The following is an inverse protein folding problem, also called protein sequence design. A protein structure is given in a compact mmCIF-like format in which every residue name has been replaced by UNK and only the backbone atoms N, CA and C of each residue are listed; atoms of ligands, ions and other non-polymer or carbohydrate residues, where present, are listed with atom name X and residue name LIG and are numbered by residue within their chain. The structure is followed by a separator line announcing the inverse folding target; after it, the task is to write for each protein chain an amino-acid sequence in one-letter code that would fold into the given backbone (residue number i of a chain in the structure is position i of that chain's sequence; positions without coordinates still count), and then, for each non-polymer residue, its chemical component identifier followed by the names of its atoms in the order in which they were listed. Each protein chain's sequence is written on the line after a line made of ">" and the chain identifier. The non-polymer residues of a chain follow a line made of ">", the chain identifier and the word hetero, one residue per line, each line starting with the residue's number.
data_IF_815339919058
#
_entry.id   IF_815339919058
#
_cell.length_a   1.000
_cell.length_b   1.000
_cell.length_c   1.000
_cell.angle_alpha   90.00
_cell.angle_beta   90.00
_cell.angle_gamma   90.00
#
_symmetry.space_group_name_H-M   'P 1'
#
loop_
_entity.id
_entity.type
_entity.pdbx_description
1 polymer ?
#
# COMPACT_ATOMS: atom_id res chain seq x y z
N UNK A 1 19.47 -24.27 -25.41
CA UNK A 1 18.06 -23.07 -25.21
C UNK A 1 17.86 -21.78 -25.94
N UNK A 2 17.20 -22.25 -27.27
CA UNK A 2 17.16 -20.94 -28.08
C UNK A 2 16.42 -19.58 -27.99
N UNK A 3 17.38 -19.16 -28.63
CA UNK A 3 17.52 -17.45 -28.22
C UNK A 3 16.13 -17.08 -28.25
N UNK A 4 15.25 -17.89 -29.12
CA UNK A 4 13.68 -17.25 -29.80
C UNK A 4 12.74 -17.07 -28.34
N UNK A 5 13.29 -17.42 -27.10
CA UNK A 5 12.42 -17.98 -25.78
C UNK A 5 12.86 -16.67 -25.66
N UNK A 6 14.24 -16.04 -25.28
CA UNK A 6 14.71 -15.23 -24.15
C UNK A 6 14.06 -13.72 -24.72
N UNK A 7 13.62 -13.78 -26.55
CA UNK A 7 13.12 -12.25 -26.80
C UNK A 7 11.29 -12.67 -26.90
N UNK A 8 11.32 -13.25 -26.66
CA UNK A 8 9.54 -13.36 -26.59
C UNK A 8 9.38 -13.27 -24.54
N UNK A 9 10.04 -13.72 -24.27
CA UNK A 9 9.86 -12.91 -22.53
C UNK A 9 10.37 -11.78 -22.82
N UNK A 10 11.46 -10.57 -23.28
CA UNK A 10 11.71 -9.68 -23.40
C UNK A 10 10.58 -8.54 -23.82
N UNK A 11 9.82 -9.24 -25.15
CA UNK A 11 8.69 -8.61 -25.66
C UNK A 11 7.62 -8.70 -24.93
N UNK A 12 7.43 -9.54 -24.23
CA UNK A 12 6.07 -9.83 -23.42
C UNK A 12 6.72 -8.49 -21.72
N UNK A 13 7.51 -8.72 -21.46
CA UNK A 13 8.47 -8.01 -20.45
C UNK A 13 7.59 -6.20 -20.57
N UNK A 14 7.94 -5.88 -21.70
CA UNK A 14 8.18 -4.41 -22.51
C UNK A 14 6.95 -3.60 -22.60
N UNK A 15 5.84 -4.91 -22.77
CA UNK A 15 4.14 -4.80 -23.66
C UNK A 15 3.61 -4.41 -22.09
N UNK A 16 3.90 -5.47 -21.08
CA UNK A 16 3.69 -5.08 -19.36
C UNK A 16 3.97 -4.13 -19.26
N UNK A 17 5.21 -3.26 -18.92
CA UNK A 17 5.71 -2.47 -18.86
C UNK A 17 4.98 -1.20 -19.53
N UNK A 18 4.99 -0.92 -20.77
CA UNK A 18 3.91 -0.06 -21.69
C UNK A 18 2.09 0.05 -21.01
N UNK A 19 1.87 -1.11 -20.73
CA UNK A 19 0.84 -1.12 -19.75
C UNK A 19 0.77 -0.76 -18.59
N UNK A 20 1.89 -0.45 -17.48
CA UNK A 20 1.82 -0.15 -16.24
C UNK A 20 2.08 2.06 -16.74
N UNK A 21 3.20 2.03 -17.72
CA UNK A 21 3.45 3.12 -18.00
C UNK A 21 2.14 4.17 -18.82
N UNK A 22 1.37 3.65 -19.62
CA UNK A 22 0.08 3.95 -20.16
C UNK A 22 -1.25 4.22 -19.27
N UNK A 23 -0.91 4.36 -17.71
CA UNK A 23 -1.98 4.51 -17.11
C UNK A 23 -1.59 6.01 -16.21
N UNK A 24 -0.47 6.69 -16.73
CA UNK A 24 -0.10 7.54 -16.31
C UNK A 24 -0.84 8.69 -16.67
N UNK A 25 -1.87 9.17 -17.03
CA UNK A 25 -2.91 10.15 -16.89
C UNK A 25 -4.16 10.24 -15.91
N UNK A 26 -3.27 10.47 -14.65
CA UNK A 26 -3.71 10.19 -12.98
C UNK A 26 -4.65 11.56 -13.32
N UNK A 27 -5.86 11.80 -13.01
CA UNK A 27 -6.97 11.95 -12.38
C UNK A 27 -6.11 12.90 -11.33
N UNK A 28 -6.37 14.29 -11.14
CA UNK A 28 -5.85 14.71 -9.96
C UNK A 28 -6.00 14.09 -8.83
N UNK A 29 -5.38 13.85 -7.83
CA UNK A 29 -5.36 13.10 -6.62
C UNK A 29 -5.97 13.92 -5.61
N UNK A 30 -7.49 13.37 -5.37
CA UNK A 30 -8.53 14.04 -4.44
C UNK A 30 -6.91 14.72 -2.96
N UNK A 31 -7.84 15.42 -1.83
CA UNK A 31 -7.56 15.50 -0.59
C UNK A 31 -7.77 14.63 0.60
N UNK A 32 -7.45 14.53 1.50
CA UNK A 32 -7.44 14.13 2.60
C UNK A 32 -8.27 15.27 3.49
N UNK A 33 -9.98 14.85 3.52
CA UNK A 33 -11.02 15.86 4.13
C UNK A 33 -11.24 15.49 5.29
N UNK A 34 -10.51 16.23 5.94
CA UNK A 34 -10.53 15.93 7.92
C UNK A 34 -12.01 16.80 8.23
N UNK A 35 -12.96 16.26 8.83
CA UNK A 35 -14.33 17.30 9.43
C UNK A 35 -14.78 16.61 11.19
N UNK A 36 -15.32 17.06 11.70
CA UNK A 36 -15.95 16.45 13.33
C UNK A 36 -15.21 16.82 13.93
N UNK A 37 -14.99 17.12 15.45
CA UNK A 37 -14.93 17.04 16.60
C UNK A 37 -13.33 17.34 16.44
N UNK A 38 -12.29 18.05 17.03
CA UNK A 38 -10.69 18.40 17.35
C UNK A 38 -10.32 18.20 15.36
N UNK A 39 -11.10 18.32 14.22
CA UNK A 39 -11.18 17.97 12.92
C UNK A 39 -9.68 18.99 12.61
N UNK A 40 -9.23 20.37 13.29
CA UNK A 40 -8.56 21.18 12.90
C UNK A 40 -6.71 20.36 13.37
N UNK A 41 -6.99 19.86 14.99
CA UNK A 41 -5.93 18.97 15.54
C UNK A 41 -5.52 17.77 14.27
N UNK A 42 -6.66 16.53 14.43
CA UNK A 42 -5.68 15.99 13.63
C UNK A 42 -5.70 16.43 11.85
N UNK A 43 -6.26 17.03 11.33
CA UNK A 43 -5.61 17.70 10.08
C UNK A 43 -4.01 18.18 10.14
N UNK A 44 -4.00 18.73 11.60
CA UNK A 44 -2.04 19.17 11.56
C UNK A 44 -1.41 18.17 11.60
N UNK A 45 -1.99 17.33 12.33
CA UNK A 45 -1.06 15.97 12.46
C UNK A 45 -0.76 15.11 11.63
N UNK A 46 -1.68 14.76 10.25
CA UNK A 46 -2.11 14.11 8.94
C UNK A 46 -0.96 14.97 8.24
N UNK A 47 -1.43 16.58 8.01
CA UNK A 47 -0.70 17.47 6.97
C UNK A 47 0.66 17.82 7.83
N UNK A 48 1.34 16.63 8.67
CA UNK A 48 3.07 17.19 8.84
C UNK A 48 3.73 17.03 7.60
N UNK A 49 4.23 18.05 7.04
CA UNK A 49 5.16 17.86 5.70
C UNK A 49 4.44 17.44 4.74
N UNK A 50 2.85 17.73 4.70
CA UNK A 50 2.16 17.04 3.61
C UNK A 50 2.17 18.69 2.44
N UNK A 51 1.84 18.45 1.04
CA UNK A 51 2.05 19.31 0.20
C UNK A 51 0.66 20.46 0.91
N UNK A 52 1.08 21.53 0.42
CA UNK A 52 -0.56 22.21 0.52
C UNK A 52 -1.78 21.86 -0.26
N UNK A 53 -3.02 21.84 0.54
CA UNK A 53 -4.07 20.76 0.13
C UNK A 53 -4.31 19.86 0.37
N UNK A 54 -3.21 19.35 0.64
CA UNK A 54 -3.31 17.73 0.47
C UNK A 54 -4.18 17.06 1.84
N UNK A 55 -4.19 17.59 2.96
CA UNK A 55 -4.90 17.32 3.76
C UNK A 55 -5.58 18.77 4.18
N UNK A 56 -7.21 18.90 4.34
CA UNK A 56 -8.01 19.86 4.42
C UNK A 56 -9.35 19.63 5.28
N UNK A 57 -9.30 20.48 6.46
CA UNK A 57 -10.64 20.57 7.55
C UNK A 57 -11.92 21.28 6.39
N UNK A 58 -12.79 20.57 6.54
CA UNK A 58 -14.18 20.94 6.14
C UNK A 58 -15.54 20.70 6.83
N UNK A 59 -15.96 21.63 7.24
CA UNK A 59 -17.45 21.33 7.71
C UNK A 59 -18.64 22.29 7.19
N UNK A 60 -19.35 21.45 6.88
CA UNK A 60 -19.66 20.19 6.63
C UNK A 60 -18.98 19.50 5.71
N UNK A 61 -18.52 18.00 5.45
CA UNK A 61 -17.81 17.44 4.79
C UNK A 61 -17.51 17.62 3.66
N UNK A 62 -16.86 17.73 2.56
CA UNK A 62 -17.15 18.02 1.16
C UNK A 62 -16.66 16.98 0.56
N UNK A 63 -17.49 16.02 -0.06
CA UNK A 63 -17.06 14.53 -0.92
C UNK A 63 -16.68 15.30 -2.11
N UNK A 64 -16.92 16.34 -2.33
CA UNK A 64 -16.65 16.76 -4.25
C UNK A 64 -14.51 16.72 -4.18
N UNK A 65 -14.62 16.21 -4.88
CA UNK A 65 -12.54 16.23 -4.85
C UNK A 65 -11.66 15.52 -3.55
N UNK A 66 -12.73 14.94 -2.95
CA UNK A 66 -11.81 14.13 -1.79
C UNK A 66 -11.55 13.04 -2.18
N UNK A 67 -10.07 12.35 -1.95
CA UNK A 67 -9.95 11.21 -2.06
C UNK A 67 -10.24 10.23 -1.16
N UNK A 68 -10.34 11.00 0.09
CA UNK A 68 -10.96 10.16 1.23
C UNK A 68 -11.53 11.26 2.68
N UNK A 69 -12.67 10.66 3.22
CA UNK A 69 -13.02 11.66 4.24
C UNK A 69 -12.38 10.98 5.45
N UNK A 70 -12.15 11.62 6.58
CA UNK A 70 -11.80 11.38 7.70
C UNK A 70 -12.86 12.22 8.57
N UNK A 71 -13.72 11.26 9.35
CA UNK A 71 -15.16 11.89 9.99
C UNK A 71 -14.49 11.28 11.59
N UNK A 72 -14.31 12.33 12.56
CA UNK A 72 -14.45 12.14 14.17
C UNK A 72 -15.56 12.06 14.72
N UNK A 73 -15.82 11.29 15.45
CA UNK A 73 -17.53 11.29 15.91
C UNK A 73 -16.79 11.23 17.46
N UNK A 74 -17.48 12.27 17.83
CA UNK A 74 -17.63 12.36 19.55
C UNK A 74 -19.00 12.26 19.63
N UNK A 75 -19.55 10.42 20.09
CA UNK A 75 -20.59 9.50 20.47
C UNK A 75 -21.12 8.42 19.48
N UNK A 76 -22.56 8.06 19.76
CA UNK A 76 -22.99 7.63 18.81
C UNK A 76 -23.38 7.61 17.24
N UNK A 77 -23.17 7.23 16.38
CA UNK A 77 -23.41 7.79 14.87
C UNK A 77 -25.03 8.49 14.85
N UNK A 78 -25.22 9.52 14.58
CA UNK A 78 -26.57 9.92 14.05
C UNK A 78 -26.45 9.53 12.75
N UNK A 79 -28.32 10.59 12.51
CA UNK A 79 -28.70 10.74 10.67
C UNK A 79 -27.61 11.37 10.24
N UNK A 80 -26.81 12.59 10.58
CA UNK A 80 -25.64 12.99 9.54
C UNK A 80 -24.78 12.39 9.24
N UNK A 81 -24.33 11.33 9.91
CA UNK A 81 -23.40 10.35 10.05
C UNK A 81 -23.87 9.51 8.80
N UNK A 82 -24.82 8.74 8.74
CA UNK A 82 -25.40 8.38 7.75
C UNK A 82 -25.87 8.11 6.30
N UNK A 83 -25.98 10.08 6.70
CA UNK A 83 -26.51 10.64 4.84
C UNK A 83 -25.11 10.56 4.28
N UNK A 84 -23.69 10.96 5.65
CA UNK A 84 -22.15 11.44 4.76
C UNK A 84 -22.16 9.81 4.37
N UNK A 85 -22.22 8.79 4.72
CA UNK A 85 -21.70 7.73 4.08
C UNK A 85 -22.43 7.23 2.90
N UNK A 86 -23.81 7.77 2.88
CA UNK A 86 -24.86 7.44 1.87
C UNK A 86 -24.28 8.48 0.37
N UNK A 87 -23.71 9.26 0.96
CA UNK A 87 -23.23 10.73 -0.29
C UNK A 87 -22.11 10.18 -0.74
N UNK A 88 -21.37 9.20 0.25
CA UNK A 88 -19.57 9.10 -0.23
C UNK A 88 -19.99 7.80 -1.52
N UNK A 89 -20.18 6.92 -0.57
CA UNK A 89 -21.07 5.86 -1.04
C UNK A 89 -21.45 5.95 -3.00
N UNK A 90 -21.90 6.91 -3.30
CA UNK A 90 -22.92 7.09 -4.56
C UNK A 90 -21.48 7.83 -5.27
N UNK A 91 -20.53 8.23 -4.48
CA UNK A 91 -19.58 9.16 -5.59
C UNK A 91 -18.67 8.13 -5.31
N UNK A 92 -18.44 7.29 -4.50
CA UNK A 92 -16.93 6.19 -5.04
C UNK A 92 -16.12 6.74 -3.31
N UNK A 93 -16.23 7.73 -2.98
CA UNK A 93 -15.41 8.20 -2.21
C UNK A 93 -15.47 7.43 -0.70
N UNK A 94 -14.11 6.78 0.27
CA UNK A 94 -14.26 6.03 1.07
C UNK A 94 -14.34 6.97 2.26
N UNK A 95 -14.91 6.61 3.39
CA UNK A 95 -15.26 7.87 4.42
C UNK A 95 -14.33 6.76 5.70
N UNK A 96 -13.30 7.53 6.24
CA UNK A 96 -12.52 6.85 7.62
C UNK A 96 -13.40 7.37 9.06
N UNK A 97 -13.83 6.34 9.63
CA UNK A 97 -14.32 7.26 10.85
C UNK A 97 -13.51 7.24 12.36
N UNK A 98 -13.08 8.12 12.82
CA UNK A 98 -12.09 7.92 14.32
C UNK A 98 -12.94 8.38 15.85
N UNK A 99 -12.92 7.61 16.34
CA UNK A 99 -13.97 7.52 17.58
C UNK A 99 -13.37 7.88 18.40
N UNK A 100 -13.71 8.77 19.86
CA UNK A 100 -13.24 9.64 20.69
C UNK A 100 -12.92 8.70 21.79
N UNK A 101 -14.24 7.84 22.09
CA UNK A 101 -14.02 6.66 22.92
C UNK A 101 -14.90 5.73 22.99
N UNK A 102 -14.60 4.33 23.67
CA UNK A 102 -15.20 3.56 23.68
C UNK A 102 -16.76 3.78 24.21
N UNK A 103 -17.81 2.96 23.84
CA UNK A 103 -19.21 2.99 24.17
C UNK A 103 -18.84 1.32 24.59
N UNK A 104 -19.51 0.70 25.95
CA UNK A 104 -19.72 -0.33 26.42
C UNK A 104 -20.79 -1.50 25.67
N UNK A 105 -21.34 -0.13 24.92
CA UNK A 105 -22.45 -0.99 24.04
C UNK A 105 -22.43 -0.29 22.53
N UNK A 106 -21.47 -0.03 21.89
CA UNK A 106 -21.21 0.22 20.78
C UNK A 106 -21.53 -0.74 19.65
N UNK A 107 -22.49 0.01 19.03
CA UNK A 107 -22.71 -1.07 17.66
C UNK A 107 -21.83 -0.37 16.30
N UNK A 108 -21.29 -1.25 16.12
CA UNK A 108 -20.72 -1.03 14.50
C UNK A 108 -21.44 -0.16 13.71
N UNK A 109 -20.96 1.19 13.47
CA UNK A 109 -21.84 1.79 12.39
C UNK A 109 -21.80 1.16 11.28
N UNK A 110 -22.93 0.77 10.47
CA UNK A 110 -23.39 0.44 9.35
C UNK A 110 -22.23 -0.36 8.40
N UNK A 111 -23.11 -1.49 7.92
CA UNK A 111 -22.10 -2.33 7.38
C UNK A 111 -21.63 -1.96 6.17
N UNK A 112 -21.13 -0.72 5.50
CA UNK A 112 -20.95 -0.18 4.26
C UNK A 112 -19.58 0.81 4.61
N UNK A 113 -19.39 1.12 5.93
CA UNK A 113 -17.94 1.25 5.99
C UNK A 113 -17.05 0.16 6.90
N UNK A 114 -16.05 -0.14 6.70
CA UNK A 114 -15.46 -1.20 6.99
C UNK A 114 -14.16 -0.68 8.03
N UNK A 115 -14.12 0.73 7.67
CA UNK A 115 -13.32 1.57 8.36
C UNK A 115 -13.19 2.28 9.80
N UNK A 116 -13.28 1.74 10.74
CA UNK A 116 -13.61 2.47 12.28
C UNK A 116 -11.99 2.53 12.67
N UNK A 117 -11.63 3.36 13.29
CA UNK A 117 -10.41 3.41 13.92
C UNK A 117 -10.94 4.45 15.45
N UNK A 118 -10.59 3.59 16.57
CA UNK A 118 -10.75 3.73 17.78
C UNK A 118 -9.54 4.65 18.58
N UNK A 119 -9.86 5.97 19.06
CA UNK A 119 -8.98 6.77 20.04
C UNK A 119 -9.72 6.81 20.89
N UNK A 120 -8.63 6.46 22.01
CA UNK A 120 -8.76 6.34 23.43
C UNK A 120 -8.48 7.67 24.01
N UNK A 121 -9.22 7.98 25.23
CA UNK A 121 -8.81 9.45 25.41
C UNK A 121 -7.78 9.41 26.22
N UNK A 122 -6.82 10.78 26.51
CA UNK A 122 -5.39 10.76 26.87
C UNK A 122 -4.50 9.83 26.14
N UNK A 123 -4.47 9.25 25.41
CA UNK A 123 -3.38 8.56 24.08
C UNK A 123 -3.33 9.49 23.12
N UNK A 124 -3.90 10.21 22.78
CA UNK A 124 -3.71 11.04 21.56
C UNK A 124 -4.64 10.59 20.27
N UNK A 125 -4.59 10.98 19.09
CA UNK A 125 -5.01 10.34 17.85
C UNK A 125 -4.09 9.08 17.54
N UNK A 126 -4.49 8.22 16.86
CA UNK A 126 -3.92 6.86 16.73
C UNK A 126 -3.42 6.86 15.44
N UNK A 127 -2.56 7.82 14.99
CA UNK A 127 -2.36 8.72 13.71
C UNK A 127 -2.15 7.57 13.08
N UNK A 128 -1.20 6.31 13.20
CA UNK A 128 -0.79 5.14 12.60
C UNK A 128 -1.72 4.21 12.16
N UNK A 129 -2.63 4.27 13.28
CA UNK A 129 -4.01 3.18 12.67
C UNK A 129 -5.08 4.03 11.61
N UNK A 130 -4.64 5.67 11.62
CA UNK A 130 -5.76 5.79 10.86
C UNK A 130 -4.85 5.95 9.35
N UNK A 131 -3.71 6.61 9.61
CA UNK A 131 -2.94 6.13 8.28
C UNK A 131 -3.78 5.10 7.39
N UNK A 132 -2.65 3.65 8.14
CA UNK A 132 -3.17 2.40 7.61
C UNK A 132 -4.92 1.71 6.99
N UNK A 133 -5.75 3.06 7.64
CA UNK A 133 -7.17 2.97 7.53
C UNK A 133 -6.90 4.01 6.34
N UNK A 134 -6.56 5.04 5.63
CA UNK A 134 -6.61 5.48 4.84
C UNK A 134 -6.15 4.97 3.56
N UNK A 135 -4.87 4.68 3.82
CA UNK A 135 -4.08 3.27 2.99
C UNK A 135 -4.89 2.33 1.80
N UNK A 136 -5.74 1.34 3.32
CA UNK A 136 -6.56 0.51 3.28
C UNK A 136 -7.67 0.98 1.69
N UNK A 137 -8.11 2.52 2.04
CA UNK A 137 -8.97 2.72 1.45
C UNK A 137 -9.65 2.77 0.32
N UNK A 138 -8.47 3.89 0.01
CA UNK A 138 -8.42 4.66 -1.19
C UNK A 138 -8.02 4.09 -2.64
N UNK A 139 -8.07 4.11 -3.16
CA UNK A 139 -7.93 3.39 -5.04
C UNK A 139 -6.32 3.14 -5.54
N UNK A 140 -5.30 4.66 -4.66
CA UNK A 140 -4.42 4.99 -5.58
C UNK A 140 -3.60 5.53 -4.72
N UNK A 141 -3.16 4.81 -3.35
CA UNK A 141 -2.84 5.18 -1.91
C UNK A 141 -1.09 5.42 -2.18
N UNK A 142 -0.57 5.35 -3.35
CA UNK A 142 0.76 5.73 -3.62
C UNK A 142 1.16 6.96 -4.29
N UNK A 143 0.01 7.10 -4.71
CA UNK A 143 0.00 8.78 -5.26
C UNK A 143 -0.67 9.96 -4.09
N UNK A 144 -0.99 9.46 -3.10
CA UNK A 144 -1.80 9.98 -2.14
C UNK A 144 -1.21 10.37 -0.98
N UNK A 145 0.33 9.16 -0.74
CA UNK A 145 1.44 9.13 0.13
C UNK A 145 2.42 10.19 -0.32
N UNK A 146 2.74 9.92 -1.84
CA UNK A 146 3.46 11.23 -2.12
C UNK A 146 3.35 12.67 -1.67
N UNK A 147 1.83 12.78 -1.47
CA UNK A 147 1.74 14.13 -1.06
C UNK A 147 1.48 14.47 0.44
N UNK A 148 1.32 13.23 1.08
CA UNK A 148 0.85 12.78 2.56
C UNK A 148 2.28 12.09 3.00
N UNK A 149 3.38 12.77 3.35
CA UNK A 149 4.10 11.69 4.14
C UNK A 149 4.17 10.99 5.00
N UNK A 150 3.54 11.08 5.88
CA UNK A 150 2.98 10.46 6.91
C UNK A 150 2.33 9.43 6.73
N UNK A 151 1.92 9.08 5.40
CA UNK A 151 0.74 7.69 4.57
C UNK A 151 1.57 6.65 4.15
N UNK A 152 3.13 7.42 3.92
CA UNK A 152 4.23 6.71 3.08
C UNK A 152 4.35 5.20 3.71
N UNK A 153 4.58 5.01 5.23
CA UNK A 153 4.95 3.72 5.66
C UNK A 153 3.80 3.08 5.71
N UNK A 154 2.61 3.62 6.24
CA UNK A 154 1.48 2.69 6.15
C UNK A 154 1.04 2.05 4.49
N UNK A 155 1.63 3.12 3.71
CA UNK A 155 1.17 2.38 2.33
C UNK A 155 2.13 1.82 1.88
N UNK A 156 3.57 1.62 2.04
CA UNK A 156 4.69 0.89 2.07
C UNK A 156 4.39 -0.41 2.84
N UNK A 157 3.77 -0.90 3.49
CA UNK A 157 3.40 -2.10 4.46
C UNK A 157 2.35 -2.68 3.65
N UNK A 158 1.57 -1.74 3.39
CA UNK A 158 0.07 -2.24 2.74
C UNK A 158 0.71 -2.82 1.43
N UNK A 159 1.62 -2.22 0.77
CA UNK A 159 2.12 -2.86 -0.69
C UNK A 159 2.68 -4.18 -0.28
N UNK A 160 4.11 -3.79 0.48
CA UNK A 160 4.21 -5.46 0.81
C UNK A 160 3.73 -6.26 1.17
N UNK A 161 2.99 -6.23 2.14
CA UNK A 161 2.33 -7.74 2.74
C UNK A 161 0.79 -7.79 1.96
N UNK A 162 0.87 -7.42 0.59
CA UNK A 162 -0.61 -7.81 -0.65
C UNK A 162 0.42 -8.39 -1.55
N UNK A 163 1.83 -7.97 -1.68
CA UNK A 163 2.63 -8.51 -2.56
C UNK A 163 3.24 -9.93 -2.14
N UNK A 164 3.26 -10.04 -0.77
CA UNK A 164 4.11 -11.61 0.18
C UNK A 164 2.60 -12.37 -0.37
N UNK A 165 1.77 -11.68 0.17
CA UNK A 165 0.81 -12.50 0.07
C UNK A 165 0.02 -12.96 -1.20
N UNK A 166 0.08 -12.37 -2.05
CA UNK A 166 0.49 -13.03 -3.68
C UNK A 166 1.18 -13.94 -4.10
N UNK A 167 2.75 -13.26 -3.58
CA UNK A 167 3.75 -14.39 -3.91
C UNK A 167 3.33 -15.89 -3.35
N UNK A 168 2.94 -15.87 -2.32
CA UNK A 168 2.93 -17.06 -1.59
C UNK A 168 2.11 -18.06 -2.07
N UNK A 169 0.50 -17.16 -2.18
CA UNK A 169 -0.39 -17.78 -3.08
C UNK A 169 -0.67 -18.47 -4.69
N UNK A 170 0.50 -17.31 -5.11
CA UNK A 170 1.09 -18.10 -6.51
C UNK A 170 1.72 -19.41 -6.61
N UNK A 171 2.60 -18.98 -5.31
CA UNK A 171 3.68 -20.34 -5.23
C UNK A 171 3.24 -21.23 -5.00
N UNK A 172 2.40 -21.45 -4.08
CA UNK A 172 1.36 -22.63 -3.66
C UNK A 172 0.59 -23.33 -4.42
N UNK A 173 -0.15 -22.66 -5.80
CA UNK A 173 -0.86 -22.70 -6.80
C UNK A 173 -0.39 -23.11 -7.87
N UNK A 174 0.93 -22.65 -8.18
CA UNK A 174 1.74 -23.15 -8.80
C UNK A 174 2.29 -24.57 -9.41
N UNK A 175 2.08 -24.82 -8.57
CA UNK A 175 2.50 -26.70 -8.48
C UNK A 175 1.51 -27.52 -8.52
N UNK A 176 0.43 -27.77 -8.62
CA UNK A 176 -0.53 -28.22 -8.93
C UNK A 176 -1.09 -27.93 -10.33
N UNK A 177 -0.95 -27.28 -11.16
CA UNK A 177 -1.01 -26.58 -12.84
C UNK A 177 0.63 -26.53 -13.46
N UNK A 178 1.04 -27.43 -14.24
CA UNK A 178 1.93 -26.52 -15.45
C UNK A 178 1.89 -25.73 -15.81
N UNK A 179 1.63 -24.94 -15.20
CA UNK A 179 1.51 -23.37 -15.38
C UNK A 179 2.60 -21.77 -14.89
N UNK A 180 2.41 -21.05 -15.82
CA UNK A 180 3.28 -19.74 -15.82
C UNK A 180 3.26 -19.21 -14.20
N UNK A 181 3.69 -19.95 -13.49
CA UNK A 181 3.48 -19.16 -11.85
C UNK A 181 5.33 -18.01 -11.74
N UNK A 182 5.78 -18.98 -12.11
CA UNK A 182 7.64 -17.86 -12.09
C UNK A 182 7.12 -17.07 -12.82
N UNK A 183 6.76 -16.74 -13.91
CA UNK A 183 6.46 -15.14 -14.47
C UNK A 183 5.58 -14.25 -13.67
N UNK A 184 3.98 -14.99 -12.90
CA UNK A 184 3.32 -14.04 -12.57
C UNK A 184 4.10 -13.40 -11.04
N UNK A 185 5.06 -14.58 -10.34
CA UNK A 185 5.93 -14.38 -9.45
C UNK A 185 6.67 -12.77 -9.62
N UNK A 186 7.38 -12.87 -10.48
CA UNK A 186 8.49 -12.06 -10.69
C UNK A 186 7.36 -10.57 -11.07
N UNK A 187 6.54 -10.70 -12.47
CA UNK A 187 5.37 -9.41 -12.19
C UNK A 187 4.45 -8.63 -11.08
N UNK A 188 4.48 -9.75 -9.96
CA UNK A 188 4.14 -9.11 -8.64
C UNK A 188 5.42 -8.59 -7.89
N UNK A 189 6.38 -8.71 -8.13
CA UNK A 189 7.54 -8.40 -7.27
C UNK A 189 8.31 -6.83 -8.01
N UNK A 190 7.74 -7.09 -9.51
CA UNK A 190 7.53 -5.76 -10.56
C UNK A 190 7.07 -4.69 -10.11
N UNK A 191 5.56 -5.03 -9.51
CA UNK A 191 4.44 -4.47 -9.49
C UNK A 191 4.87 -3.70 -7.66
N UNK A 192 5.38 -4.14 -7.19
CA UNK A 192 5.50 -3.68 -5.79
C UNK A 192 6.37 -2.62 -5.84
N UNK A 193 7.75 -2.95 -6.39
CA UNK A 193 8.96 -2.15 -6.39
C UNK A 193 8.47 -1.34 -7.41
N UNK A 194 7.22 -1.06 -8.42
CA UNK A 194 6.85 0.22 -9.20
C UNK A 194 6.03 1.04 -7.89
N UNK A 195 5.12 0.02 -7.30
CA UNK A 195 4.63 1.07 -6.03
C UNK A 195 5.31 1.85 -5.17
N UNK A 196 6.24 1.44 -4.80
CA UNK A 196 6.86 1.56 -3.90
C UNK A 196 7.94 2.66 -4.15
N UNK A 197 8.10 2.83 -5.27
CA UNK A 197 9.20 3.95 -6.23
C UNK A 197 7.95 5.50 -6.20
N UNK A 198 6.67 4.83 -6.93
CA UNK A 198 5.89 5.46 -6.75
C UNK A 198 5.04 6.77 -5.79
N UNK A 199 5.63 5.71 -4.35
CA UNK A 199 5.17 6.39 -2.96
C UNK A 199 6.48 7.32 -2.91
N UNK A 200 7.57 7.13 -3.67
CA UNK A 200 8.62 8.12 -3.26
C UNK A 200 8.34 9.49 -3.90
N UNK A 201 8.55 10.85 -3.66
CA UNK A 201 8.59 11.89 -4.13
C UNK A 201 9.36 12.41 -5.77
N UNK A 202 9.35 12.88 -6.45
CA UNK A 202 10.22 12.95 -7.81
C UNK A 202 11.65 12.95 -7.32
N UNK A 203 12.31 13.55 -6.11
CA UNK A 203 13.54 13.85 -5.96
C UNK A 203 14.28 12.62 -6.09
N UNK A 204 13.69 11.78 -4.82
CA UNK A 204 14.69 10.11 -5.00
C UNK A 204 14.68 9.46 -6.20
N UNK A 205 14.08 9.47 -6.54
CA UNK A 205 13.98 8.58 -8.15
C UNK A 205 15.09 8.53 -8.74
N UNK A 206 16.16 9.25 -8.31
CA UNK A 206 16.80 9.94 -9.32
C UNK A 206 18.45 9.07 -9.05
N UNK A 207 18.55 8.81 -7.85
CA UNK A 207 19.69 8.23 -7.45
C UNK A 207 19.91 6.78 -6.78
N UNK A 208 19.53 5.86 -7.50
CA UNK A 208 19.85 4.19 -7.44
C UNK A 208 20.78 4.00 -8.44
N UNK A 209 22.16 3.80 -8.49
CA UNK A 209 22.89 2.82 -9.46
C UNK A 209 22.66 0.93 -9.71
N UNK A 210 22.33 1.26 -10.94
CA UNK A 210 21.23 0.07 -11.66
C UNK A 210 22.30 -1.47 -10.80
N UNK A 211 23.62 -1.02 -11.30
CA UNK A 211 24.61 -1.61 -10.96
C UNK A 211 24.66 -2.68 -9.54
N UNK A 212 24.25 -1.95 -8.46
CA UNK A 212 24.41 -2.78 -7.10
C UNK A 212 23.05 -2.76 -6.60
N UNK A 213 21.89 -2.69 -7.52
CA UNK A 213 20.49 -3.28 -7.36
C UNK A 213 20.65 -4.73 -8.15
N UNK A 214 21.38 -4.80 -9.35
CA UNK A 214 21.40 -6.24 -9.90
C UNK A 214 21.77 -7.14 -9.09
N UNK A 215 23.18 -6.71 -8.63
CA UNK A 215 24.29 -8.08 -7.65
C UNK A 215 23.45 -8.36 -6.65
N UNK A 216 23.12 -7.39 -5.68
CA UNK A 216 22.60 -7.49 -4.60
C UNK A 216 21.29 -8.69 -4.87
N UNK A 217 20.50 -8.94 -6.01
CA UNK A 217 19.13 -9.59 -6.42
C UNK A 217 19.65 -10.69 -6.75
N UNK A 218 20.79 -10.49 -7.66
CA UNK A 218 21.68 -12.24 -8.08
C UNK A 218 22.09 -13.29 -6.71
N UNK A 219 22.43 -12.31 -5.21
CA UNK A 219 22.79 -12.97 -4.64
C UNK A 219 21.80 -13.80 -3.37
N UNK A 220 21.31 -12.81 -3.66
CA UNK A 220 19.66 -13.17 -2.87
C UNK A 220 19.12 -14.71 -3.53
N UNK A 221 19.12 -14.39 -4.73
CA UNK A 221 18.19 -15.72 -5.71
C UNK A 221 18.94 -16.64 -5.48
N UNK A 222 20.38 -17.15 -4.98
CA UNK A 222 20.87 -18.36 -5.06
C UNK A 222 21.05 -18.63 -3.33
N UNK A 223 20.56 -17.36 -2.79
CA UNK A 223 20.81 -18.15 -1.27
C UNK A 223 19.24 -18.70 -1.16
N UNK A 224 18.30 -17.95 -1.49
CA UNK A 224 16.61 -18.79 -1.77
C UNK A 224 17.03 -19.78 -2.43
N UNK A 225 17.38 -20.01 -3.38
CA UNK A 225 17.10 -21.03 -4.57
C UNK A 225 17.98 -22.51 -3.24
N UNK A 226 19.16 -22.22 -2.85
CA UNK A 226 19.64 -23.28 -2.05
C UNK A 226 18.79 -23.45 -0.33
N UNK A 227 18.13 -22.50 0.21
CA UNK A 227 17.15 -22.93 1.04
C UNK A 227 15.87 -23.62 0.63
N UNK A 228 15.10 -23.11 -0.59
CA UNK A 228 14.20 -24.04 -1.08
C UNK A 228 14.73 -25.52 -1.31
N UNK A 229 16.03 -25.82 -1.89
CA UNK A 229 16.21 -27.27 -2.00
C UNK A 229 16.46 -28.20 -0.65
N UNK A 230 16.84 -27.02 0.36
CA UNK A 230 16.62 -27.73 1.53
C UNK A 230 15.59 -28.21 1.96
N UNK A 231 14.25 -27.24 2.04
CA UNK A 231 13.33 -27.53 2.82
C UNK A 231 12.30 -28.18 2.49
N UNK A 232 12.35 -28.73 0.77
CA UNK A 232 11.64 -29.67 0.09
C UNK A 232 11.50 -31.07 1.11
N UNK A 233 13.13 -30.91 1.57
CA UNK A 233 13.65 -32.38 2.37
C UNK A 233 12.46 -32.43 3.88
N UNK A 234 11.47 -31.59 4.19
CA UNK A 234 10.71 -31.55 5.24
C UNK A 234 9.67 -30.83 5.10
N UNK A 235 9.12 -30.53 4.12
CA UNK A 235 7.69 -30.16 3.89
C UNK A 235 7.37 -30.38 2.31
N UNK A 236 5.76 -30.44 1.92
CA UNK A 236 5.44 -30.79 0.75
C UNK A 236 5.77 -29.63 -0.01
N UNK A 237 6.12 -29.91 -1.52
CA UNK A 237 6.36 -28.38 -2.21
C UNK A 237 5.46 -27.26 -2.54
N UNK A 238 4.06 -27.79 -2.53
CA UNK A 238 3.30 -26.12 -2.71
C UNK A 238 3.79 -24.99 -1.04
N UNK A 239 3.79 -25.61 0.23
CA UNK A 239 4.64 -24.89 1.07
C UNK A 239 5.81 -24.52 0.76
N UNK A 240 6.94 -24.87 0.55
CA UNK A 240 8.07 -24.37 0.05
C UNK A 240 8.21 -23.67 -0.68
N UNK A 241 7.23 -23.88 -2.20
CA UNK A 241 7.40 -22.58 -3.26
C UNK A 241 6.48 -21.72 -2.57
N UNK A 242 5.34 -21.49 -1.74
CA UNK A 242 4.79 -20.40 -0.95
C UNK A 242 6.23 -19.46 -0.14
N UNK A 243 6.52 -20.07 0.73
CA UNK A 243 7.65 -19.24 1.31
C UNK A 243 8.64 -18.86 0.76
N UNK A 244 9.39 -19.72 -0.58
CA UNK A 244 10.18 -18.89 -1.15
C UNK A 244 9.77 -17.99 -1.88
N UNK A 245 8.64 -17.70 -2.08
CA UNK A 245 7.77 -16.99 -2.88
C UNK A 245 7.40 -15.45 -2.14
N UNK A 246 6.73 -15.79 -1.07
CA UNK A 246 7.34 -14.91 0.51
C UNK A 246 8.25 -14.39 0.58
N UNK A 247 8.95 -15.34 1.48
CA UNK A 247 10.67 -14.79 1.89
C UNK A 247 11.12 -14.29 0.42
N UNK A 248 11.27 -14.73 -0.31
CA UNK A 248 12.00 -13.61 -1.70
C UNK A 248 11.30 -12.34 -2.05
N UNK A 249 10.01 -12.24 -2.17
CA UNK A 249 9.12 -10.84 -2.05
C UNK A 249 9.68 -10.10 -0.58
N UNK A 250 9.78 -10.59 0.61
CA UNK A 250 10.39 -9.75 1.47
C UNK A 250 11.89 -8.94 1.55
N UNK A 251 12.55 -10.36 1.40
CA UNK A 251 13.74 -10.23 1.20
C UNK A 251 14.29 -8.58 0.01
N UNK A 252 13.48 -8.55 -1.31
CA UNK A 252 13.22 -7.45 -2.51
C UNK A 252 12.89 -6.09 -1.27
N UNK A 253 11.84 -6.42 -0.57
CA UNK A 253 11.05 -4.81 0.28
C UNK A 253 12.15 -4.47 0.73
N UNK A 254 13.07 -5.80 1.38
CA UNK A 254 13.95 -5.21 2.76
C UNK A 254 14.97 -4.77 1.99
N UNK A 255 15.84 -5.13 0.84
CA UNK A 255 16.37 -4.70 0.61
C UNK A 255 16.41 -3.31 -0.18
N UNK A 256 15.46 -2.51 -0.56
CA UNK A 256 14.67 -1.28 -1.28
C UNK A 256 14.28 -0.57 -0.07
N UNK A 257 14.37 -0.71 0.94
CA UNK A 257 14.20 -0.09 2.50
C UNK A 257 15.55 0.46 2.86
N UNK A 258 16.57 -0.56 2.78
CA UNK A 258 18.06 -0.67 3.21
C UNK A 258 18.95 0.48 2.37
N UNK A 259 18.29 0.61 1.14
CA UNK A 259 19.08 1.71 0.35
C UNK A 259 18.37 2.74 0.04
N UNK A 260 17.14 2.66 0.08
CA UNK A 260 16.88 3.91 0.57
C UNK A 260 17.08 4.56 1.45
N UNK A 261 17.27 3.76 2.82
CA UNK A 261 18.00 4.62 4.35
C UNK A 261 19.38 4.83 4.07
N UNK A 262 20.31 4.62 3.51
CA UNK A 262 21.65 5.04 3.39
C UNK A 262 21.42 6.07 2.59
N UNK A 263 20.48 6.48 1.28
CA UNK A 263 20.67 7.19 0.62
C UNK A 263 19.83 8.56 1.28
N UNK A 264 18.65 9.07 2.05
CA UNK A 264 18.53 9.87 3.37
C UNK A 264 19.75 9.80 4.32
N UNK A 265 20.44 9.16 4.53
CA UNK A 265 21.40 9.62 5.88
C UNK A 265 22.84 10.13 5.11
N UNK A 266 22.64 10.81 3.75
CA UNK A 266 24.00 11.02 2.86
C UNK A 266 23.41 12.60 2.96
N UNK A 267 22.49 13.24 3.16
CA UNK A 267 21.84 14.62 3.10
C UNK A 267 21.77 15.43 4.62
#
# INVERSE_FOLDING_TARGET
>A
MKRAGLTAVALEAREAVRTVQDKKAEDPVGAVVVSGTLAEQLARELGAGAEPGAVVVRDPPSIAGAEVVVRILAGDPAAPEDALVRAADAVGTPVVFVQLWPQANWRPLFVLSPFVVECRAGEGFPVPDIARAIARSVAHPEALAARVPLLERSVESGVVVTAVARAALLGAVGTRRRGPARPLITLTQLRMLSSLRATEGSEAQKELPPAAVAGATLAASFALRAAARSATRFLPVPLVNAAVAAGGTLALAELLRRLQGRLSGSS
#
